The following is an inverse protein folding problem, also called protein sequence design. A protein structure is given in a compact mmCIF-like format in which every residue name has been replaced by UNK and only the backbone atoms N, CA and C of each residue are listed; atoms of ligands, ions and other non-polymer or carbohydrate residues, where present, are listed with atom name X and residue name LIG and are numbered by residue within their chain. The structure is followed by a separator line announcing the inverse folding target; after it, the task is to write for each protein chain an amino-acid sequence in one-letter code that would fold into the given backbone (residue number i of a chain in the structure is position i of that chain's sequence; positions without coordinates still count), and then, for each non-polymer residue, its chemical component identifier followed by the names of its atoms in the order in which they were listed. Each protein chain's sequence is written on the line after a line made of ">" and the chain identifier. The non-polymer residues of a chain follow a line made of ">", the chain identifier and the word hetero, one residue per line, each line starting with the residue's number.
data_IF_546004251016
#
_entry.id   IF_546004251016
#
_cell.length_a   1.000
_cell.length_b   1.000
_cell.length_c   1.000
_cell.angle_alpha   90.00
_cell.angle_beta   90.00
_cell.angle_gamma   90.00
#
_symmetry.space_group_name_H-M   'P 1'
#
loop_
_entity.id
_entity.type
_entity.pdbx_description
1 polymer ?
#
# COMPACT_ATOMS: atom_id res chain seq x y z
N UNK A 1 6.82 -15.37 4.61
CA UNK A 1 6.22 -13.82 4.78
C UNK A 1 4.75 -13.98 5.02
N UNK A 2 4.91 -12.78 5.85
CA UNK A 2 3.47 -12.86 6.26
C UNK A 2 2.85 -12.33 5.62
N UNK A 3 1.52 -12.21 5.37
CA UNK A 3 0.74 -11.62 4.13
C UNK A 3 -0.83 -11.17 5.22
N UNK A 4 -1.39 -10.54 5.40
CA UNK A 4 -2.86 -10.25 5.97
C UNK A 4 -3.47 -9.47 4.75
N UNK A 5 -5.07 -9.48 4.61
CA UNK A 5 -5.99 -8.84 3.49
C UNK A 5 -6.33 -8.61 4.14
N UNK A 6 -7.17 -7.15 4.21
CA UNK A 6 -8.12 -6.88 4.75
C UNK A 6 -9.23 -6.35 4.14
N UNK A 7 -10.51 -5.91 3.89
CA UNK A 7 -11.97 -5.66 2.88
C UNK A 7 -12.65 -4.95 3.60
N UNK A 8 -13.34 -4.34 3.78
CA UNK A 8 -14.82 -3.61 4.72
C UNK A 8 -15.63 -2.95 3.57
N UNK A 9 -17.46 -2.62 3.70
CA UNK A 9 -17.87 -2.17 3.18
C UNK A 9 -17.62 -0.37 3.47
N UNK A 10 -17.70 0.26 2.55
CA UNK A 10 -18.53 0.57 1.38
C UNK A 10 -17.83 -0.05 0.44
N UNK A 11 -16.64 0.03 -0.08
CA UNK A 11 -15.92 -0.06 -1.31
C UNK A 11 -15.04 -1.08 -1.37
N UNK A 12 -15.28 -2.07 -0.10
CA UNK A 12 -14.66 -3.52 -0.48
C UNK A 12 -13.12 -3.65 -1.14
N UNK A 13 -12.48 -2.32 -1.10
CA UNK A 13 -11.09 -2.90 -1.24
C UNK A 13 -9.64 -3.10 -0.56
N UNK A 14 -9.14 -3.89 -0.81
CA UNK A 14 -7.99 -4.59 0.10
C UNK A 14 -7.34 -3.47 0.52
N UNK A 15 -6.75 -3.60 2.00
CA UNK A 15 -5.69 -3.10 2.41
C UNK A 15 -4.61 -4.01 2.57
N UNK A 16 -3.40 -3.95 2.79
CA UNK A 16 -2.70 -5.10 3.36
C UNK A 16 -1.48 -4.42 4.03
N UNK A 17 -1.10 -5.46 5.01
CA UNK A 17 0.16 -5.64 5.37
C UNK A 17 0.64 -6.39 5.11
N UNK A 18 2.32 -6.40 4.82
CA UNK A 18 2.98 -7.59 4.21
C UNK A 18 3.91 -7.07 5.28
N UNK A 19 4.42 -8.73 6.11
CA UNK A 19 5.47 -8.52 7.03
C UNK A 19 6.72 -9.78 6.94
N UNK A 20 7.76 -9.06 7.48
CA UNK A 20 9.00 -10.18 7.48
C UNK A 20 8.63 -11.40 8.82
N UNK A 21 8.61 -12.47 8.56
CA UNK A 21 8.30 -13.71 9.97
C UNK A 21 9.63 -13.27 10.61
N UNK A 22 10.91 -13.10 9.95
CA UNK A 22 12.39 -13.17 10.74
C UNK A 22 12.37 -11.90 11.53
N UNK A 23 12.29 -10.74 11.21
CA UNK A 23 12.94 -9.38 11.58
C UNK A 23 11.42 -8.43 11.77
N UNK A 24 10.50 -8.87 11.88
CA UNK A 24 9.36 -8.57 12.13
C UNK A 24 9.08 -7.19 11.41
N UNK A 25 10.04 -6.46 10.90
CA UNK A 25 9.48 -5.39 10.11
C UNK A 25 8.60 -5.63 8.67
N UNK A 26 7.61 -4.82 8.75
CA UNK A 26 6.53 -4.99 7.72
C UNK A 26 6.13 -3.22 7.26
N UNK A 27 5.26 -3.37 6.05
CA UNK A 27 4.85 -2.78 5.22
C UNK A 27 3.15 -2.53 5.69
N UNK A 28 2.44 -1.58 5.58
CA UNK A 28 1.34 -1.31 5.21
C UNK A 28 1.12 -0.44 3.96
N UNK A 29 -0.06 -0.89 3.11
CA UNK A 29 -0.24 -0.77 2.01
C UNK A 29 -1.69 -0.51 1.45
N UNK A 30 -2.39 1.08 0.71
CA UNK A 30 -3.59 1.24 0.49
C UNK A 30 -4.31 1.43 1.94
N UNK A 31 -3.94 1.53 3.21
CA UNK A 31 -5.20 1.60 4.47
C UNK A 31 -5.83 2.49 4.39
N UNK A 32 -7.15 1.60 3.67
CA UNK A 32 -8.81 2.62 4.17
C UNK A 32 -9.67 2.52 5.18
N UNK A 33 -10.64 2.25 4.45
CA UNK A 33 -11.59 2.10 6.14
C UNK A 33 -11.72 1.08 6.87
N UNK A 34 -10.54 -0.39 6.11
CA UNK A 34 -10.23 -1.27 7.29
C UNK A 34 -9.01 -0.97 8.14
N UNK A 35 -8.68 0.09 8.31
CA UNK A 35 -7.41 0.55 8.95
C UNK A 35 -6.97 -0.29 10.86
N UNK A 36 -8.25 0.09 11.52
CA UNK A 36 -8.50 -0.94 12.52
C UNK A 36 -8.00 -2.05 12.05
N UNK A 37 -9.09 -2.89 11.50
CA UNK A 37 -8.22 -4.23 11.15
C UNK A 37 -6.94 -4.79 10.97
N UNK A 38 -6.30 -3.77 9.79
CA UNK A 38 -4.80 -4.29 9.73
C UNK A 38 -4.25 -3.52 11.05
N UNK A 39 -4.29 -2.74 11.67
CA UNK A 39 -4.06 -2.63 12.98
C UNK A 39 -3.69 -3.72 13.93
N UNK A 40 -5.02 -4.37 14.11
CA UNK A 40 -5.07 -5.36 14.97
C UNK A 40 -4.15 -6.60 14.08
N UNK A 41 -3.93 -7.00 12.90
CA UNK A 41 -3.05 -7.73 12.33
C UNK A 41 -1.81 -7.33 12.57
N UNK A 42 -1.32 -6.14 12.85
CA UNK A 42 0.07 -5.88 12.72
C UNK A 42 0.43 -6.08 14.31
N UNK A 43 -0.77 -5.62 15.35
CA UNK A 43 -0.57 -5.94 16.69
C UNK A 43 -0.27 -7.66 16.81
N UNK A 44 -1.13 -8.57 15.92
CA UNK A 44 -1.40 -9.86 15.96
C UNK A 44 -0.24 -10.57 16.14
N UNK A 45 0.46 -9.96 15.31
CA UNK A 45 1.87 -10.47 14.49
C UNK A 45 3.07 -9.99 14.84
N UNK A 46 3.06 -8.97 15.92
CA UNK A 46 3.85 -8.28 16.32
C UNK A 46 4.80 -7.56 15.38
N UNK A 47 4.25 -6.87 14.34
CA UNK A 47 5.07 -6.23 13.85
C UNK A 47 5.35 -4.64 13.92
N UNK A 48 6.33 -4.48 13.26
CA UNK A 48 6.98 -3.46 12.92
C UNK A 48 7.35 -2.58 12.02
N UNK A 49 6.05 -1.57 11.58
CA UNK A 49 5.74 -1.04 10.31
C UNK A 49 6.64 0.04 10.23
N UNK A 50 7.61 -0.19 9.10
CA UNK A 50 8.62 0.94 8.81
C UNK A 50 7.92 1.50 7.70
N UNK A 51 7.20 1.15 6.76
CA UNK A 51 6.59 1.77 5.51
C UNK A 51 4.80 2.46 5.89
N UNK A 52 4.31 3.10 4.97
CA UNK A 52 3.02 3.11 4.53
C UNK A 52 3.00 3.71 3.31
N UNK A 53 2.78 2.51 2.27
CA UNK A 53 2.75 3.09 0.99
C UNK A 53 1.42 2.65 0.33
N UNK A 54 1.13 3.76 -0.76
CA UNK A 54 0.02 4.11 -1.61
C UNK A 54 0.61 4.06 -2.47
N UNK A 55 -0.81 2.86 -3.24
CA UNK A 55 -0.46 2.98 -5.02
C UNK A 55 -1.22 3.86 -5.50
N UNK A 56 -2.28 4.52 -4.95
CA UNK A 56 -2.54 5.20 -5.65
C UNK A 56 -3.16 6.48 -4.67
N UNK A 57 -4.08 7.65 -4.83
CA UNK A 57 -4.72 8.57 -3.69
C UNK A 57 -6.43 8.66 -3.87
N UNK A 58 -6.89 7.45 -4.63
CA UNK A 58 -8.60 7.82 -4.19
C UNK A 58 -9.01 7.56 -2.68
N UNK A 59 -10.10 7.69 -2.34
CA UNK A 59 -10.60 8.15 -1.02
C UNK A 59 -10.55 6.65 -0.43
N UNK A 60 -10.99 5.84 -1.45
CA UNK A 60 -11.29 3.86 -0.36
C UNK A 60 -10.02 3.61 -0.13
N UNK A 61 -8.80 3.97 -0.67
CA UNK A 61 -7.08 3.79 -0.19
C UNK A 61 -6.35 4.77 0.77
N UNK A 62 -7.19 5.87 1.35
CA UNK A 62 -6.18 6.75 1.77
C UNK A 62 -7.07 7.33 3.14
N UNK A 63 -8.60 6.70 3.50
CA UNK A 63 -9.33 7.13 4.31
C UNK A 63 -8.57 6.73 6.04
N UNK A 64 -7.51 5.98 6.29
CA UNK A 64 -7.39 5.05 6.90
C UNK A 64 -5.53 5.91 7.69
N UNK A 65 -5.06 6.40 6.76
CA UNK A 65 -3.81 7.03 6.58
C UNK A 65 -3.71 8.02 8.28
N UNK A 66 -4.76 8.27 7.89
CA UNK A 66 -4.55 9.18 9.93
C UNK A 66 -4.38 8.50 10.88
N UNK A 67 -5.09 7.50 10.74
CA UNK A 67 -5.25 6.75 12.11
C UNK A 67 -3.94 5.88 11.82
N UNK A 68 -3.19 5.37 10.51
CA UNK A 68 -2.08 4.38 10.82
C UNK A 68 -0.87 4.98 11.09
N UNK A 69 -0.73 6.67 10.97
CA UNK A 69 0.41 7.33 11.02
C UNK A 69 0.12 7.70 12.40
N UNK A 70 -0.77 8.06 12.66
CA UNK A 70 -0.89 8.60 14.36
C UNK A 70 -0.65 6.97 15.25
N UNK A 71 -0.93 5.82 14.49
CA UNK A 71 -0.76 4.02 15.61
C UNK A 71 0.91 3.78 15.53
N UNK A 72 1.16 4.17 14.21
CA UNK A 72 2.21 3.30 13.77
C UNK A 72 3.65 4.28 14.04
N UNK A 73 3.44 5.62 13.55
CA UNK A 73 4.74 6.99 13.31
C UNK A 73 5.72 6.47 12.14
N UNK A 74 5.15 5.28 11.03
CA UNK A 74 5.88 5.41 9.92
C UNK A 74 6.01 5.98 8.96
N UNK A 75 6.31 6.65 7.83
CA UNK A 75 6.52 7.42 6.84
C UNK A 75 5.22 7.16 5.83
N UNK A 76 4.52 8.16 5.66
CA UNK A 76 3.73 8.13 4.20
C UNK A 76 4.45 8.15 2.81
N UNK A 77 4.61 7.57 2.01
CA UNK A 77 4.77 6.94 0.38
C UNK A 77 3.67 7.26 -0.32
N UNK A 78 3.79 7.64 -1.54
CA UNK A 78 3.10 8.65 -2.45
C UNK A 78 4.10 8.84 -3.76
N UNK A 79 3.36 8.42 -5.04
CA UNK A 79 3.75 9.32 -6.26
C UNK A 79 3.47 10.90 -6.32
N UNK A 80 4.67 11.76 -6.52
CA UNK A 80 4.31 12.87 -6.70
C UNK A 80 2.85 13.40 -7.74
N UNK A 81 2.32 13.20 -8.42
CA UNK A 81 1.35 13.49 -9.32
C UNK A 81 -0.01 13.40 -8.95
N UNK A 82 -0.18 12.57 -7.48
CA UNK A 82 -1.59 12.19 -6.88
C UNK A 82 -1.78 12.60 -5.68
N UNK A 83 -0.57 13.53 -5.19
CA UNK A 83 -0.27 14.65 -4.37
C UNK A 83 -2.07 15.81 -4.44
N UNK A 84 -2.23 15.85 -5.63
CA UNK A 84 -3.37 16.93 -5.66
C UNK A 84 -4.77 15.96 -5.56
N UNK A 85 -5.32 15.10 -5.78
CA UNK A 85 -5.85 14.14 -5.57
C UNK A 85 -6.08 13.36 -3.79
N UNK A 86 -4.51 13.50 -3.49
CA UNK A 86 -4.46 13.02 -1.74
C UNK A 86 -5.23 14.25 -0.80
N UNK A 87 -4.24 15.51 -1.21
CA UNK A 87 -4.88 16.60 -0.57
C UNK A 87 -6.15 16.95 -0.11
N UNK A 88 -7.35 16.40 -1.66
CA UNK A 88 -8.69 16.19 -1.81
C UNK A 88 -9.69 15.55 -1.07
N UNK A 89 -8.86 14.72 -0.51
CA UNK A 89 -9.69 13.58 0.56
C UNK A 89 -10.82 13.98 1.15
N UNK A 90 -10.69 14.71 2.07
CA UNK A 90 -12.15 15.27 2.33
C UNK A 90 -13.32 15.84 1.13
N UNK A 91 -12.93 16.51 0.13
CA UNK A 91 -14.13 16.77 -0.83
C UNK A 91 -14.55 15.62 -1.50
N UNK A 92 -13.28 14.33 -1.70
CA UNK A 92 -13.83 13.23 -2.05
C UNK A 92 -14.86 12.46 -0.95
N UNK A 93 -14.66 12.54 0.21
CA UNK A 93 -15.55 12.17 0.98
C UNK A 93 -17.01 12.90 0.57
N UNK A 94 -16.76 13.66 0.76
CA UNK A 94 -18.22 14.87 0.54
C UNK A 94 -19.01 14.60 -0.63
N UNK A 95 -18.44 14.25 -2.08
CA UNK A 95 -19.31 13.69 -2.84
C UNK A 95 -19.32 12.14 -2.66
N UNK A 96 -19.01 11.40 -1.99
CA UNK A 96 -19.97 10.04 -1.34
C UNK A 96 -20.90 10.10 -0.17
N UNK A 97 -21.08 11.20 0.36
CA UNK A 97 -21.59 11.35 1.74
C UNK A 97 -20.91 11.37 3.15
N UNK A 98 -19.66 10.89 2.83
CA UNK A 98 -18.97 10.43 4.11
C UNK A 98 -18.25 11.30 4.77
N UNK A 99 -18.38 11.68 6.04
CA UNK A 99 -17.27 12.28 6.69
C UNK A 99 -15.69 11.23 6.92
N UNK A 100 -14.46 12.13 6.39
CA UNK A 100 -13.34 11.72 6.29
C UNK A 100 -12.23 12.32 7.06
N UNK A 101 -11.66 12.38 7.64
CA UNK A 101 -10.38 12.89 8.24
C UNK A 101 -9.71 13.40 7.34
N UNK A 102 -8.91 14.58 7.71
CA UNK A 102 -7.99 15.08 6.23
C UNK A 102 -6.47 13.83 6.70
N UNK A 103 -6.04 13.86 5.48
CA UNK A 103 -5.26 12.93 5.99
C UNK A 103 -3.73 14.26 6.53
N UNK A 104 -2.42 13.05 6.72
CA UNK A 104 -1.69 14.14 7.38
C UNK A 104 -0.76 14.32 6.18
N UNK A 105 0.26 15.31 6.24
CA UNK A 105 1.24 15.41 4.84
C UNK A 105 1.89 13.97 4.50
N UNK A 106 1.90 13.89 3.28
CA UNK A 106 3.26 12.62 3.11
C UNK A 106 4.35 13.13 3.08
N UNK A 107 5.28 12.07 3.83
CA UNK A 107 6.61 12.53 3.80
C UNK A 107 7.50 12.05 2.71
N UNK A 108 7.31 11.16 1.65
CA UNK A 108 8.30 10.73 1.10
C UNK A 108 7.55 10.91 -0.39
N UNK A 109 8.04 11.33 -1.19
CA UNK A 109 7.52 10.56 -2.97
C UNK A 109 8.44 9.87 -3.70
N UNK A 110 8.06 8.96 -4.08
CA UNK A 110 8.07 7.97 -4.61
C UNK A 110 9.52 8.14 -5.58
N UNK A 111 10.95 8.14 -5.58
CA UNK A 111 11.83 7.99 -6.71
C UNK A 111 12.08 6.64 -7.22
N UNK A 112 11.01 5.96 -7.32
CA UNK A 112 11.40 4.32 -8.08
C UNK A 112 12.22 3.88 -7.81
N UNK A 113 13.00 4.15 -6.44
CA UNK A 113 14.42 3.51 -6.15
C UNK A 113 13.22 2.01 -5.19
N UNK A 114 14.34 0.96 -5.21
CA UNK A 114 13.69 0.05 -3.97
C UNK A 114 13.79 0.21 -3.04
N UNK A 115 12.57 0.35 -2.51
CA UNK A 115 12.62 0.33 -0.68
C UNK A 115 12.62 -1.35 -0.07
N UNK A 116 12.75 -1.09 0.80
CA UNK A 116 13.40 -2.33 1.57
C UNK A 116 12.77 -2.84 2.94
N UNK A 117 12.45 -3.88 3.67
CA UNK A 117 12.02 -4.31 4.80
C UNK A 117 12.46 -5.55 5.06
N UNK A 118 12.95 -5.97 6.24
CA UNK A 118 13.75 -7.30 6.46
C UNK A 118 14.42 -7.76 5.34
N UNK A 119 13.81 -9.10 5.18
CA UNK A 119 14.30 -9.76 3.95
C UNK A 119 13.78 -9.53 2.82
N UNK A 120 13.08 -8.78 2.54
CA UNK A 120 12.11 -8.54 1.16
C UNK A 120 12.30 -6.82 1.01
N UNK A 121 12.69 -6.77 -0.80
CA UNK A 121 12.41 -5.35 -1.87
C UNK A 121 11.24 -5.25 -2.02
N UNK A 122 10.86 -3.83 -2.09
CA UNK A 122 9.49 -3.68 -3.10
C UNK A 122 9.99 -2.87 -4.22
N UNK A 123 10.12 -3.43 -5.21
CA UNK A 123 9.60 -2.41 -6.37
C UNK A 123 8.91 -1.86 -6.94
N UNK A 124 9.09 -0.36 -7.21
CA UNK A 124 7.65 0.72 -7.86
C UNK A 124 7.94 1.00 -9.19
N UNK A 125 6.66 0.50 -9.41
CA UNK A 125 6.71 1.10 -10.72
C UNK A 125 5.66 2.01 -11.16
N UNK A 126 5.79 3.25 -11.93
CA UNK A 126 4.86 3.93 -12.04
C UNK A 126 3.69 3.54 -13.10
N UNK A 127 2.67 3.13 -12.92
CA UNK A 127 1.69 2.62 -14.33
C UNK A 127 0.36 3.86 -14.15
N UNK A 128 1.05 4.85 -14.42
CA UNK A 128 -0.22 6.10 -14.71
C UNK A 128 -1.41 5.05 -15.95
N UNK A 129 -2.67 5.37 -15.32
CA UNK A 129 -3.99 5.60 -16.46
C UNK A 129 -5.53 5.47 -15.45
N UNK A 130 -5.07 5.11 -14.37
CA UNK A 130 -6.68 5.31 -13.55
C UNK A 130 -6.07 6.50 -12.77
N UNK A 131 -5.52 6.87 -12.07
CA UNK A 131 -4.88 8.16 -11.52
C UNK A 131 -3.57 8.73 -12.47
N UNK A 132 -2.92 9.59 -12.17
CA UNK A 132 -1.65 10.18 -12.78
C UNK A 132 -0.56 9.86 -11.91
N UNK A 133 -1.02 9.06 -10.51
CA UNK A 133 0.54 8.92 -9.90
C UNK A 133 0.44 7.35 -9.58
N UNK A 134 -0.53 6.63 -10.47
CA UNK A 134 -1.14 5.16 -10.04
C UNK A 134 0.36 4.29 -9.90
N UNK A 135 0.60 3.49 -8.97
CA UNK A 135 1.85 3.06 -8.84
C UNK A 135 1.55 1.60 -8.93
N UNK A 136 2.41 0.54 -9.28
CA UNK A 136 2.29 -1.05 -9.42
C UNK A 136 3.52 -1.22 -7.78
N UNK A 137 3.38 -2.05 -7.23
CA UNK A 137 4.43 -2.32 -5.37
C UNK A 137 4.63 -3.98 -6.18
N UNK A 138 5.27 -3.77 -6.41
CA UNK A 138 6.15 -5.59 -6.50
C UNK A 138 7.16 -6.04 -5.00
N UNK A 139 6.74 -6.84 -4.69
CA UNK A 139 7.51 -7.17 -3.81
C UNK A 139 8.51 -8.80 -3.94
N UNK A 140 9.34 -8.59 -3.33
CA UNK A 140 10.53 -9.84 -3.68
C UNK A 140 11.39 -10.29 -2.61
N UNK A 141 11.48 -11.48 -2.05
CA UNK A 141 12.95 -11.83 -1.38
C UNK A 141 13.90 -11.06 -1.73
N UNK A 142 14.85 -10.74 -0.76
CA UNK A 142 16.25 -10.02 -1.18
C UNK A 142 17.14 -11.67 -1.00
N UNK A 143 17.88 -11.72 -1.81
CA UNK A 143 19.20 -12.87 -1.88
C UNK A 143 20.28 -11.95 -0.91
N UNK A 144 21.03 -12.81 0.09
CA UNK A 144 22.07 -12.66 0.54
C UNK A 144 22.95 -12.57 -0.75
N UNK A 145 23.52 -11.62 -1.18
CA UNK A 145 24.43 -11.65 -1.87
C UNK A 145 24.46 -11.10 -3.14
N UNK A 146 23.50 -10.19 -3.61
CA UNK A 146 23.01 -9.34 -5.04
C UNK A 146 22.92 -9.98 -6.14
N UNK A 147 22.36 -11.33 -5.86
CA UNK A 147 21.79 -12.06 -6.99
C UNK A 147 20.01 -12.06 -7.32
N UNK A 148 19.40 -12.01 -8.15
CA UNK A 148 17.62 -12.20 -8.35
C UNK A 148 17.56 -13.51 -7.36
N UNK A 149 16.49 -12.97 -6.42
CA UNK A 149 15.92 -13.74 -5.68
C UNK A 149 14.89 -15.12 -6.62
N UNK A 150 15.56 -16.24 -6.47
CA UNK A 150 14.75 -17.83 -6.51
C UNK A 150 13.88 -17.99 -5.46
N UNK A 151 12.16 -17.25 -5.96
CA UNK A 151 11.32 -17.81 -4.97
C UNK A 151 10.55 -16.86 -4.33
N UNK A 152 9.60 -16.64 -5.10
CA UNK A 152 7.66 -16.37 -4.51
C UNK A 152 7.87 -14.37 -4.27
N UNK A 153 7.84 -14.02 -6.24
CA UNK A 153 7.46 -12.47 -6.52
C UNK A 153 5.60 -12.71 -5.71
N UNK A 154 5.53 -11.42 -4.85
CA UNK A 154 4.34 -11.26 -4.93
C UNK A 154 4.38 -10.53 -6.34
N UNK A 155 3.78 -10.37 -7.12
CA UNK A 155 3.66 -9.86 -8.58
C UNK A 155 2.43 -8.75 -8.15
N UNK A 156 2.85 -7.37 -7.97
CA UNK A 156 1.95 -6.34 -7.95
C UNK A 156 0.54 -6.82 -7.31
N UNK A 157 0.77 -5.87 -6.25
CA UNK A 157 -0.57 -5.90 -6.05
C UNK A 157 -1.56 -4.63 -6.28
N UNK A 158 -2.42 -4.99 -7.14
CA UNK A 158 -3.56 -3.85 -8.01
C UNK A 158 -4.74 -3.83 -6.74
N UNK A 159 -5.38 -2.99 -6.44
CA UNK A 159 -6.13 -2.55 -5.73
C UNK A 159 -7.45 -2.63 -6.06
N UNK A 160 -7.60 -2.52 -7.49
CA UNK A 160 -8.88 -2.72 -8.12
C UNK A 160 -9.21 -3.40 -9.65
N UNK A 161 -9.80 -4.39 -9.40
CA UNK A 161 -10.62 -5.05 -10.51
C UNK A 161 -11.29 -3.69 -11.34
N UNK A 162 -10.57 -2.58 -11.81
CA UNK A 162 -11.19 -2.41 -13.36
C UNK A 162 -10.99 -2.99 -14.31
N UNK A 163 -11.59 -3.84 -15.19
CA UNK A 163 -11.94 -4.75 -16.25
C UNK A 163 -11.56 -4.00 -17.39
N UNK A 164 -11.79 -2.57 -17.45
CA UNK A 164 -11.47 -1.17 -18.18
C UNK A 164 -10.11 -1.18 -18.28
N UNK A 165 -9.57 -1.05 -17.64
CA UNK A 165 -7.97 -0.59 -18.01
C UNK A 165 -6.84 -2.02 -18.32
N UNK A 166 -6.13 -1.07 -19.21
CA UNK A 166 -5.17 -1.80 -20.31
C UNK A 166 -4.59 -2.43 -19.31
N UNK A 167 -3.91 -4.14 -19.67
CA UNK A 167 -3.27 -4.87 -18.36
C UNK A 167 -1.72 -4.47 -18.80
N UNK A 168 -1.39 -3.41 -18.09
CA UNK A 168 -0.22 -3.39 -18.06
C UNK A 168 0.56 -3.57 -16.76
N UNK A 169 -0.18 -4.15 -15.84
CA UNK A 169 0.12 -5.09 -14.19
C UNK A 169 -0.75 -6.40 -14.28
N UNK A 170 0.16 -7.37 -13.97
CA UNK A 170 -0.59 -8.81 -14.31
C UNK A 170 -1.73 -8.91 -12.63
N UNK A 171 -2.69 -8.46 -12.52
CA UNK A 171 -3.72 -9.20 -11.41
C UNK A 171 -3.15 -10.51 -10.63
N UNK A 172 -2.18 -10.39 -10.17
CA UNK A 172 -2.51 -11.66 -9.12
C UNK A 172 -1.45 -12.00 -8.27
N UNK A 173 -1.55 -11.98 -7.08
CA UNK A 173 -1.14 -13.08 -6.03
C UNK A 173 -1.08 -14.22 -6.30
N UNK A 174 0.18 -14.13 -7.29
CA UNK A 174 0.17 -15.92 -7.39
C UNK A 174 1.39 -16.59 -6.43
N UNK A 175 0.63 -17.33 -5.38
CA UNK A 175 2.08 -18.10 -5.27
C UNK A 175 2.36 -19.33 -5.49
N UNK A 176 3.69 -19.31 -5.88
CA UNK A 176 4.26 -20.41 -6.62
C UNK A 176 5.19 -21.26 -5.19
#
# INVERSE_FOLDING_TARGET
>A
MILEVRAVPPFHKNGFVVGCERTREAVVIDPGDEADQLLGAVRDHRLDVVYILLTHAHIDHITGVALMKEALGAPVYLHEDDLPLYERLVQQGLMFGLTVRQPPPVDVFYDLSPLYFGDYEVLVHHTPGHCPGGVCLEIGGREKGGGKARGTSLSAIRSSPDPSAAPTCPAAITRC
#
